data_IF_282734620278
#
_entry.id   IF_282734620278
#
_cell.length_a   1.000
_cell.length_b   1.000
_cell.length_c   1.000
_cell.angle_alpha   90.00
_cell.angle_beta   90.00
_cell.angle_gamma   90.00
#
_symmetry.space_group_name_H-M   'P 1'
#
loop_
_entity.id
_entity.type
_entity.pdbx_description
1 polymer ?
#
# COMPACT_ATOMS: atom_id res chain seq x y z
N UNK A 1 -12.10 40.14 12.12
CA UNK A 1 -13.11 38.82 12.47
C UNK A 1 -12.52 37.42 12.35
N UNK A 2 -11.87 36.97 13.20
CA UNK A 2 -10.73 35.71 13.30
C UNK A 2 -10.64 34.61 12.52
N UNK A 3 -9.86 33.75 12.24
CA UNK A 3 -10.13 32.68 11.88
C UNK A 3 -10.54 31.15 12.47
N UNK A 4 -10.60 31.65 13.98
CA UNK A 4 -11.40 30.65 15.05
C UNK A 4 -13.01 30.87 14.88
N UNK A 5 -13.35 31.83 14.66
CA UNK A 5 -15.13 32.15 14.21
C UNK A 5 -15.66 31.25 13.57
N UNK A 6 -14.88 30.76 11.48
CA UNK A 6 -14.78 30.29 10.94
C UNK A 6 -15.17 28.79 11.01
N UNK A 7 -14.34 28.48 12.11
CA UNK A 7 -14.32 26.98 12.32
C UNK A 7 -15.12 26.06 13.17
N UNK A 8 -15.88 27.24 14.24
CA UNK A 8 -17.13 26.86 15.32
C UNK A 8 -18.79 26.96 15.22
N UNK A 9 -18.65 27.13 13.34
CA UNK A 9 -20.28 26.64 13.13
C UNK A 9 -21.06 26.53 14.05
N UNK A 10 -21.66 27.58 14.22
CA UNK A 10 -23.10 27.59 14.86
C UNK A 10 -23.88 27.05 13.54
N UNK A 11 -23.96 25.82 13.49
CA UNK A 11 -24.95 25.51 12.35
C UNK A 11 -26.25 25.07 12.65
N UNK A 12 -27.66 25.55 12.82
CA UNK A 12 -27.97 24.43 12.86
C UNK A 12 -28.59 23.85 11.77
N UNK A 13 -29.82 22.44 12.28
CA UNK A 13 -30.22 21.44 11.57
C UNK A 13 -30.67 21.68 10.12
N UNK A 14 -29.80 22.16 9.20
CA UNK A 14 -30.22 22.00 7.70
C UNK A 14 -29.27 22.72 7.01
N UNK A 15 -28.04 23.41 7.46
CA UNK A 15 -27.64 24.09 5.95
C UNK A 15 -26.86 23.28 5.35
N UNK A 16 -26.26 22.54 4.99
CA UNK A 16 -26.08 21.63 3.80
C UNK A 16 -24.59 22.98 3.00
N UNK A 17 -23.90 23.47 2.92
CA UNK A 17 -22.52 23.71 2.24
C UNK A 17 -23.22 25.80 2.30
N UNK A 18 -22.33 26.67 2.93
CA UNK A 18 -22.60 28.15 2.57
C UNK A 18 -21.56 28.24 0.94
N UNK A 19 -23.10 28.42 0.18
CA UNK A 19 -22.36 29.43 -1.23
C UNK A 19 -21.78 30.27 -0.83
N UNK A 20 -19.96 30.43 -1.23
CA UNK A 20 -19.27 31.56 -1.52
C UNK A 20 -17.64 31.56 -1.15
N UNK A 21 -17.24 30.34 -0.90
CA UNK A 21 -15.56 30.53 0.02
C UNK A 21 -15.56 29.20 -0.40
N UNK A 22 -14.93 29.33 -2.40
CA UNK A 22 -14.26 27.78 -2.49
C UNK A 22 -12.48 28.56 -2.32
N UNK A 23 -11.84 27.88 -1.02
CA UNK A 23 -10.82 28.24 -1.02
C UNK A 23 -9.88 27.11 -1.76
N UNK A 24 -9.12 27.66 -3.38
CA UNK A 24 -8.08 26.60 -4.14
C UNK A 24 -7.03 26.30 -3.43
N UNK A 25 -6.56 25.01 -2.74
CA UNK A 25 -5.55 24.20 -2.17
C UNK A 25 -4.50 23.95 -3.56
N UNK A 26 -3.00 24.54 -2.87
CA UNK A 26 -2.34 24.53 -4.00
C UNK A 26 -2.08 22.90 -4.47
N UNK A 27 -2.00 22.21 -5.66
CA UNK A 27 -1.38 20.83 -6.03
C UNK A 27 -0.58 20.13 -5.59
N UNK A 28 0.63 21.38 -5.39
CA UNK A 28 2.45 20.84 -5.12
C UNK A 28 2.25 20.42 -3.83
N UNK A 29 1.81 21.12 -3.06
CA UNK A 29 1.18 20.99 -1.52
C UNK A 29 0.58 20.03 -0.64
N UNK A 30 -0.57 19.93 -1.92
CA UNK A 30 -1.78 18.74 -0.92
C UNK A 30 -2.23 18.21 -2.21
N UNK A 31 -2.42 16.87 -1.57
CA UNK A 31 -3.10 15.84 -2.11
C UNK A 31 -4.66 14.96 -1.37
N UNK A 32 -5.45 14.51 -2.65
CA UNK A 32 -6.36 13.82 -2.38
C UNK A 32 -6.12 12.49 -1.53
N UNK A 33 -6.39 11.76 -0.56
CA UNK A 33 -5.92 10.44 0.21
C UNK A 33 -7.46 10.14 1.19
N UNK A 34 -7.36 8.75 0.75
CA UNK A 34 -8.17 7.91 1.69
C UNK A 34 -8.27 7.84 3.34
N UNK A 35 -8.59 8.43 4.16
CA UNK A 35 -8.26 7.93 5.38
C UNK A 35 -8.90 6.23 5.74
N UNK A 36 -7.66 5.70 6.09
CA UNK A 36 -7.64 4.01 6.91
C UNK A 36 -7.50 3.98 8.50
N UNK A 37 -8.81 3.63 8.86
CA UNK A 37 -8.70 3.28 9.82
C UNK A 37 -7.60 1.84 10.02
N UNK A 38 -6.28 1.44 10.78
CA UNK A 38 -5.38 0.58 10.96
C UNK A 38 -5.12 -0.08 12.03
N UNK A 39 -4.87 -1.07 12.39
CA UNK A 39 -4.48 -1.61 13.35
C UNK A 39 -2.93 -2.08 13.78
N UNK A 40 -2.51 -2.04 14.79
CA UNK A 40 -0.84 -2.31 15.05
C UNK A 40 -0.54 -3.58 14.33
N UNK A 41 -1.38 -4.54 15.09
CA UNK A 41 -0.96 -5.64 14.45
C UNK A 41 -1.25 -6.10 13.05
N UNK A 42 -1.92 -5.66 12.01
CA UNK A 42 -2.17 -5.88 11.14
C UNK A 42 -0.85 -5.41 10.26
N UNK A 43 -0.77 -4.21 10.82
CA UNK A 43 0.68 -3.52 9.89
C UNK A 43 2.19 -4.57 10.77
N UNK A 44 1.86 -5.13 11.78
CA UNK A 44 3.17 -5.73 11.81
C UNK A 44 3.11 -7.44 11.05
N UNK A 45 1.46 -7.74 10.85
CA UNK A 45 1.52 -8.52 9.89
C UNK A 45 1.72 -8.31 8.55
N UNK A 46 1.60 -7.25 8.15
CA UNK A 46 1.92 -7.04 6.95
C UNK A 46 3.60 -6.60 6.90
N UNK A 47 4.35 -6.45 7.93
CA UNK A 47 5.69 -6.46 7.92
C UNK A 47 5.92 -7.77 7.64
N UNK A 48 5.84 -8.59 8.63
CA UNK A 48 5.85 -10.10 8.65
C UNK A 48 5.94 -10.73 6.90
N UNK A 49 4.69 -10.54 6.46
CA UNK A 49 4.85 -10.76 5.08
C UNK A 49 6.20 -10.63 4.19
N UNK A 50 6.17 -9.04 4.36
CA UNK A 50 7.22 -8.59 3.33
C UNK A 50 8.70 -9.26 3.64
N UNK A 51 9.08 -9.65 5.29
CA UNK A 51 9.93 -9.93 5.73
C UNK A 51 10.57 -11.65 5.22
N UNK A 52 9.28 -12.19 5.26
CA UNK A 52 9.18 -13.87 4.70
C UNK A 52 9.55 -13.75 3.23
N UNK A 53 8.76 -12.73 2.26
CA UNK A 53 8.84 -12.58 1.22
C UNK A 53 10.56 -12.40 0.27
N UNK A 54 11.09 -11.29 1.57
CA UNK A 54 12.63 -10.58 0.83
C UNK A 54 13.49 -12.11 1.48
N UNK A 55 13.56 -12.90 2.16
CA UNK A 55 14.37 -14.08 3.06
C UNK A 55 14.02 -15.02 2.25
N UNK A 56 12.82 -15.28 1.56
CA UNK A 56 13.09 -16.39 0.88
C UNK A 56 13.71 -16.05 -1.00
N UNK A 57 14.53 -16.92 -1.33
CA UNK A 57 15.31 -16.78 -2.64
C UNK A 57 13.98 -16.79 -3.78
N UNK A 58 14.35 -16.36 -5.13
CA UNK A 58 13.28 -16.48 -5.93
C UNK A 58 13.66 -17.94 -6.84
N UNK A 59 12.56 -18.83 -7.26
CA UNK A 59 13.02 -19.62 -8.45
C UNK A 59 13.66 -19.15 -9.54
N UNK A 60 13.12 -18.10 -9.82
CA UNK A 60 13.92 -17.54 -11.28
C UNK A 60 15.71 -17.42 -11.25
N UNK A 61 16.04 -17.00 -9.61
CA UNK A 61 17.17 -16.87 -9.44
C UNK A 61 18.10 -18.28 -9.26
N UNK A 62 17.72 -19.53 -9.57
CA UNK A 62 18.33 -20.57 -8.95
C UNK A 62 18.15 -21.31 -10.44
N UNK A 63 17.89 -20.61 -11.68
CA UNK A 63 17.74 -21.13 -12.64
C UNK A 63 18.37 -20.38 -13.98
N UNK A 64 19.50 -20.10 -13.93
CA UNK A 64 20.67 -19.60 -14.78
C UNK A 64 20.53 -20.90 -16.19
N UNK A 65 20.04 -22.52 -15.71
CA UNK A 65 19.64 -24.03 -16.59
C UNK A 65 18.19 -23.76 -17.03
N UNK A 66 17.20 -23.13 -16.73
CA UNK A 66 16.15 -23.15 -17.25
C UNK A 66 15.73 -21.63 -18.05
N UNK A 67 16.80 -20.46 -18.26
CA UNK A 67 16.39 -20.05 -19.34
C UNK A 67 16.03 -20.34 -20.80
N UNK A 68 16.97 -21.27 -21.04
CA UNK A 68 17.00 -22.37 -22.31
C UNK A 68 15.76 -22.78 -22.52
N UNK A 69 15.25 -23.53 -21.69
CA UNK A 69 13.28 -23.88 -21.28
C UNK A 69 12.54 -22.70 -21.29
N UNK A 70 12.52 -21.63 -20.93
CA UNK A 70 12.09 -20.84 -20.94
C UNK A 70 11.68 -20.06 -22.57
N UNK A 71 12.96 -20.35 -23.02
CA UNK A 71 13.41 -19.57 -24.12
C UNK A 71 11.90 -20.21 -25.49
N UNK A 72 12.75 -21.84 -24.97
CA UNK A 72 11.62 -22.53 -26.04
C UNK A 72 10.46 -22.82 -26.18
N UNK A 73 9.67 -22.83 -25.13
CA UNK A 73 8.20 -22.64 -24.31
C UNK A 73 7.74 -21.15 -25.08
N UNK A 74 8.12 -20.37 -24.62
CA UNK A 74 7.24 -18.62 -25.26
C UNK A 74 7.87 -17.81 -26.18
N UNK A 75 8.80 -18.46 -27.16
CA UNK A 75 8.59 -18.58 -28.09
C UNK A 75 8.70 -16.40 -28.77
N UNK A 76 10.13 -15.92 -28.91
CA UNK A 76 10.63 -14.41 -29.33
C UNK A 76 9.29 -13.52 -28.43
N UNK A 77 8.92 -13.75 -27.40
CA UNK A 77 8.70 -12.87 -26.03
C UNK A 77 9.23 -13.10 -25.17
N UNK A 78 10.54 -13.36 -25.32
CA UNK A 78 11.65 -13.68 -24.12
C UNK A 78 11.56 -13.18 -22.82
N UNK A 79 10.69 -13.03 -21.76
CA UNK A 79 11.07 -12.57 -20.59
C UNK A 79 11.81 -13.13 -20.02
N UNK A 80 12.66 -12.04 -19.70
CA UNK A 80 13.90 -12.10 -18.90
C UNK A 80 13.79 -12.21 -17.46
N UNK A 81 14.29 -13.77 -17.36
CA UNK A 81 14.13 -14.13 -15.84
C UNK A 81 14.67 -13.13 -14.68
N UNK A 82 15.66 -12.29 -15.41
CA UNK A 82 16.47 -11.14 -14.62
C UNK A 82 15.69 -9.66 -14.19
N UNK A 83 14.63 -9.78 -15.16
CA UNK A 83 14.04 -8.96 -15.36
C UNK A 83 12.43 -8.87 -14.67
N UNK A 84 12.28 -10.13 -14.66
CA UNK A 84 11.32 -10.92 -13.45
C UNK A 84 11.46 -10.13 -12.28
N UNK A 85 12.62 -11.05 -12.18
CA UNK A 85 12.99 -11.17 -10.42
C UNK A 85 13.28 -9.37 -9.84
N UNK A 86 13.53 -8.44 -10.92
CA UNK A 86 14.16 -7.08 -10.39
C UNK A 86 12.56 -6.48 -10.19
N UNK A 87 11.53 -6.86 -11.05
CA UNK A 87 9.81 -6.53 -10.98
C UNK A 87 9.61 -7.02 -9.35
N UNK A 88 9.23 -8.41 -9.30
CA UNK A 88 9.24 -8.91 -8.42
C UNK A 88 9.41 -7.90 -6.64
N UNK A 89 11.08 -7.64 -6.53
CA UNK A 89 11.73 -6.84 -5.72
C UNK A 89 10.87 -5.35 -5.56
N UNK A 90 10.86 -4.82 -6.84
CA UNK A 90 10.29 -3.58 -7.17
C UNK A 90 8.86 -3.71 -6.18
N UNK A 91 8.02 -4.78 -6.82
CA UNK A 91 6.63 -4.63 -5.88
C UNK A 91 6.69 -5.01 -4.75
N UNK A 92 7.81 -5.46 -3.77
CA UNK A 92 8.16 -5.79 -2.67
C UNK A 92 8.51 -4.36 -2.34
N UNK A 93 9.37 -3.57 -2.51
CA UNK A 93 10.58 -2.41 -2.19
C UNK A 93 8.72 -1.40 -1.92
N UNK A 94 8.06 -1.37 -3.01
CA UNK A 94 7.02 -0.42 -2.75
C UNK A 94 6.15 -0.44 -1.67
N UNK A 95 5.57 -1.84 -1.30
CA UNK A 95 5.16 -2.32 -0.35
C UNK A 95 5.51 -1.68 0.71
N UNK A 96 7.00 -2.07 0.93
CA UNK A 96 7.59 -1.83 2.28
C UNK A 96 7.98 -0.38 2.30
N UNK A 97 8.14 0.38 1.23
CA UNK A 97 7.91 1.61 2.03
C UNK A 97 6.49 2.28 2.27
N UNK A 98 5.59 1.99 1.90
CA UNK A 98 4.34 1.97 2.43
C UNK A 98 4.03 1.47 3.52
N UNK A 99 4.22 0.52 4.31
CA UNK A 99 3.94 -0.37 5.21
C UNK A 99 4.79 0.16 6.50
N UNK A 100 5.85 0.55 6.18
CA UNK A 100 7.06 1.22 7.06
C UNK A 100 6.88 2.65 7.70
N UNK A 101 6.49 3.65 6.48
CA UNK A 101 5.73 4.86 6.31
C UNK A 101 4.33 4.77 7.71
N UNK A 102 3.71 3.98 7.71
CA UNK A 102 2.37 3.67 9.05
C UNK A 102 2.90 3.20 9.89
N UNK A 103 3.59 2.56 10.34
CA UNK A 103 4.10 1.75 11.24
C UNK A 103 5.10 2.75 11.80
N UNK A 104 5.55 4.08 11.65
CA UNK A 104 6.15 4.96 12.23
C UNK A 104 5.00 6.20 12.72
N UNK A 105 3.96 6.13 11.64
CA UNK A 105 3.17 6.81 12.64
C UNK A 105 1.80 6.61 13.37
N UNK A 106 1.45 4.94 13.48
CA UNK A 106 0.65 4.06 14.25
C UNK A 106 1.34 3.69 15.32
N UNK A 107 1.39 4.76 16.66
CA UNK A 107 2.08 4.59 17.96
C UNK A 107 0.95 4.24 19.15
N UNK A 108 0.11 3.88 18.60
CA UNK A 108 -1.19 3.04 19.04
C UNK A 108 -1.75 1.90 18.73
N UNK A 109 -2.31 0.90 19.55
CA UNK A 109 -3.24 -0.31 18.92
C UNK A 109 -3.93 -0.14 17.76
N UNK A 110 -4.81 1.46 17.67
CA UNK A 110 -5.37 1.62 16.31
C UNK A 110 -5.41 3.19 16.20
N UNK A 111 -5.10 3.23 14.87
CA UNK A 111 -4.89 4.78 14.03
C UNK A 111 -5.45 5.04 12.82
N UNK A 112 -5.61 6.04 12.39
CA UNK A 112 -5.99 6.43 11.44
C UNK A 112 -4.67 6.89 10.18
N UNK A 113 -4.51 6.12 9.24
CA UNK A 113 -3.47 6.82 8.33
C UNK A 113 -4.02 7.42 7.05
N UNK A 114 -3.11 7.84 6.21
CA UNK A 114 -3.67 8.65 5.23
C UNK A 114 -3.43 7.50 3.69
N UNK A 115 -4.09 7.14 3.09
CA UNK A 115 -3.49 6.49 1.73
C UNK A 115 -3.64 7.49 0.72
N UNK A 116 -2.21 7.56 -0.23
CA UNK A 116 -2.72 7.82 -1.58
C UNK A 116 -3.44 7.00 -2.75
N UNK A 117 -3.91 8.07 -3.43
CA UNK A 117 -4.21 6.83 -4.97
C UNK A 117 -2.88 6.08 -5.27
N UNK A 118 -3.59 4.57 -5.54
CA UNK A 118 -2.93 3.60 -5.60
C UNK A 118 -1.71 2.91 -4.83
N UNK A 119 -2.21 3.13 -3.40
CA UNK A 119 -1.83 2.29 -2.07
C UNK A 119 -2.36 1.24 -2.20
N UNK A 120 -3.63 0.80 -2.54
CA UNK A 120 -4.58 -0.31 -1.95
C UNK A 120 -3.92 -1.11 -3.78
N UNK A 121 -4.06 -0.91 -4.83
CA UNK A 121 -3.06 -1.47 -5.79
C UNK A 121 -1.97 -2.07 -5.54
N UNK A 122 -0.78 -1.47 -4.69
CA UNK A 122 0.44 -1.49 -4.23
C UNK A 122 0.78 -2.73 -3.50
N UNK A 123 -0.30 -2.73 -2.25
CA UNK A 123 -0.09 -3.76 -1.28
C UNK A 123 -0.99 -4.64 -1.89
N UNK A 124 -2.02 -4.70 -2.67
CA UNK A 124 -2.77 -5.65 -3.53
C UNK A 124 -1.62 -6.98 -4.49
N UNK A 125 -1.10 -5.80 -5.04
CA UNK A 125 0.18 -5.96 -6.05
C UNK A 125 1.03 -7.31 -5.33
N UNK A 126 1.49 -6.69 -4.19
CA UNK A 126 2.28 -7.20 -3.50
C UNK A 126 1.50 -8.87 -2.54
N UNK A 127 0.41 -8.30 -2.60
CA UNK A 127 -0.19 -10.04 -1.66
C UNK A 127 -0.31 -11.13 -2.59
N UNK A 128 -0.73 -10.35 -4.05
CA UNK A 128 -1.21 -11.47 -5.06
C UNK A 128 -0.01 -12.18 -5.40
N UNK A 129 1.53 -11.23 -5.11
CA UNK A 129 2.64 -12.05 -5.56
C UNK A 129 3.20 -13.09 -4.22
N UNK A 130 2.81 -12.94 -3.15
CA UNK A 130 3.24 -13.69 -1.77
C UNK A 130 2.47 -14.55 -2.34
N UNK A 131 0.92 -14.75 -2.82
CA UNK A 131 -0.15 -15.79 -2.98
C UNK A 131 0.28 -16.84 -3.82
N UNK A 132 0.64 -16.14 -5.24
CA UNK A 132 1.67 -17.23 -6.40
C UNK A 132 2.61 -17.68 -5.92
N UNK A 133 3.50 -17.02 -5.18
CA UNK A 133 4.34 -17.58 -4.64
C UNK A 133 4.21 -19.14 -4.09
N UNK A 134 3.78 -18.67 -2.69
CA UNK A 134 2.92 -19.65 -1.85
C UNK A 134 2.07 -21.07 -2.70
N UNK A 135 1.52 -20.97 -3.73
CA UNK A 135 1.08 -21.78 -4.80
C UNK A 135 2.04 -22.36 -5.38
N UNK A 136 3.43 -21.91 -5.98
CA UNK A 136 4.12 -22.70 -6.55
C UNK A 136 4.84 -23.64 -6.04
N UNK A 137 4.86 -25.00 -6.07
CA UNK A 137 4.74 -25.89 -5.52
C UNK A 137 6.35 -26.51 -5.18
N UNK A 138 7.33 -25.37 -5.81
CA UNK A 138 8.83 -25.62 -6.02
C UNK A 138 9.19 -24.27 -5.52
N UNK A 139 8.35 -23.66 -5.00
CA UNK A 139 9.25 -22.34 -4.53
C UNK A 139 9.02 -22.08 -3.13
N UNK A 140 10.16 -21.96 -2.42
CA UNK A 140 10.94 -21.99 -0.63
C UNK A 140 9.47 -20.83 -0.01
N UNK A 141 9.06 -20.56 -0.43
CA UNK A 141 8.42 -19.27 0.02
C UNK A 141 7.06 -19.43 0.57
N UNK A 142 6.96 -19.75 2.13
CA UNK A 142 5.27 -19.96 2.74
C UNK A 142 5.01 -19.04 3.21
N UNK A 143 3.38 -18.90 3.24
CA UNK A 143 2.68 -17.44 3.94
C UNK A 143 2.84 -17.46 5.79
N UNK A 144 3.46 -16.64 5.92
CA UNK A 144 3.29 -16.16 7.82
C UNK A 144 1.65 -17.06 7.88
N UNK A 145 2.10 -17.19 9.27
CA UNK A 145 0.60 -17.62 10.06
C UNK A 145 -0.44 -16.34 10.35
N UNK A 146 0.02 -15.10 10.34
CA UNK A 146 -0.13 -13.99 10.41
C UNK A 146 -0.47 -13.03 9.47
N UNK A 147 -0.80 -14.09 8.08
CA UNK A 147 -1.11 -13.41 6.77
C UNK A 147 -2.71 -13.12 7.01
N UNK A 148 -3.52 -13.78 7.51
CA UNK A 148 -5.07 -13.22 7.75
C UNK A 148 -5.00 -11.82 7.88
N UNK A 149 -4.19 -11.31 9.21
CA UNK A 149 -4.48 -10.19 9.58
C UNK A 149 -3.73 -9.12 8.17
N UNK A 150 -2.76 -9.56 8.09
CA UNK A 150 -2.45 -8.86 6.30
C UNK A 150 -3.26 -8.37 5.69
N UNK A 151 -4.17 -9.47 5.10
CA UNK A 151 -5.73 -9.58 4.53
C UNK A 151 -6.48 -8.63 5.35
N UNK A 152 -6.71 -8.80 6.21
CA UNK A 152 -7.88 -7.75 6.53
C UNK A 152 -7.85 -6.68 6.45
N UNK A 153 -6.09 -6.11 6.52
CA UNK A 153 -6.04 -4.34 6.32
C UNK A 153 -6.18 -4.20 5.06
N UNK A 154 -5.54 -5.28 4.19
CA UNK A 154 -5.99 -5.12 2.70
C UNK A 154 -7.07 -5.28 2.42
N UNK A 155 -8.42 -5.47 2.86
CA UNK A 155 -9.72 -5.57 2.88
C UNK A 155 -9.89 -4.11 2.91
N UNK A 156 -9.68 -3.78 4.31
CA UNK A 156 -10.36 -2.29 4.41
C UNK A 156 -9.74 -0.99 3.87
N UNK A 157 -8.46 -1.62 3.22
CA UNK A 157 -7.92 -0.47 2.44
C UNK A 157 -8.90 -0.76 1.57
N UNK A 158 -8.95 -1.46 0.20
CA UNK A 158 -9.81 -1.97 -0.58
C UNK A 158 -11.45 -1.20 -0.19
N UNK A 159 -12.17 -1.16 0.79
CA UNK A 159 -13.60 -0.81 0.96
C UNK A 159 -13.71 0.64 1.45
N UNK A 160 -12.14 1.31 1.78
CA UNK A 160 -11.66 2.80 1.96
C UNK A 160 -11.87 3.33 0.76
N UNK A 161 -10.94 2.64 -0.71
CA UNK A 161 -10.63 3.68 -1.68
C UNK A 161 -11.72 3.48 -2.41
N UNK A 162 -12.68 2.66 -2.39
CA UNK A 162 -13.95 2.33 -3.27
C UNK A 162 -14.90 3.92 -2.70
N UNK A 163 -14.82 4.25 -1.61
CA UNK A 163 -15.68 4.45 -0.99
C UNK A 163 -15.85 6.47 -1.70
N UNK A 164 -16.58 6.91 -1.50
CA UNK A 164 -16.74 8.42 -2.19
C UNK A 164 -16.25 8.92 -0.91
N UNK A 165 -15.82 8.94 0.04
CA UNK A 165 -14.93 9.77 1.22
C UNK A 165 -13.29 10.01 0.94
N UNK A 166 -13.45 10.95 0.45
CA UNK A 166 -11.61 11.27 0.40
C UNK A 166 -11.23 12.66 0.99
N UNK A 167 -10.49 12.57 1.61
CA UNK A 167 -9.73 14.06 2.33
C UNK A 167 -8.82 14.61 1.57
N UNK A 168 -8.59 15.47 2.04
CA UNK A 168 -7.23 16.61 1.15
C UNK A 168 -6.11 16.89 1.95
N UNK A 169 -4.85 16.75 2.29
CA UNK A 169 -3.98 16.71 3.35
C UNK A 169 -2.73 17.20 2.64
N UNK A 170 -2.12 17.98 3.90
CA UNK A 170 -0.55 18.81 3.48
C UNK A 170 0.13 17.39 2.82
N UNK A 171 0.83 17.54 1.93
CA UNK A 171 2.07 16.31 1.35
C UNK A 171 3.05 15.91 2.59
N UNK A 172 3.36 16.71 3.22
CA UNK A 172 3.98 16.03 4.71
C UNK A 172 3.62 15.13 5.50
N UNK A 173 1.87 15.04 5.43
CA UNK A 173 1.56 13.77 5.69
C UNK A 173 1.62 12.30 5.48
N UNK A 174 1.95 12.29 4.00
CA UNK A 174 2.10 11.34 3.23
C UNK A 174 3.61 11.49 3.05
N UNK A 175 4.59 11.66 2.85
CA UNK A 175 5.91 11.52 2.69
C UNK A 175 6.74 10.77 4.16
N UNK A 176 7.45 9.72 3.38
CA UNK A 176 8.42 8.75 4.42
C UNK A 176 9.55 9.56 4.93
N UNK A 177 9.97 10.29 6.15
CA UNK A 177 11.08 11.46 6.00
C UNK A 177 12.40 10.74 5.95
N UNK A 178 12.43 10.35 4.57
CA UNK A 178 13.79 9.75 4.33
C UNK A 178 14.72 10.62 4.18
N UNK A 179 15.53 11.01 5.15
CA UNK A 179 16.58 12.25 5.34
C UNK A 179 17.75 11.80 4.65
#
# INVERSE_FOLDING_TARGET
MGLLELMLGQSGPGEQGTEGNSYTLPKDTHEFVYPVAVRRDELEAFAQLIEAEADAPYIEEETDELQDVFDDVLGDAGIDATELVEQKRQTRRKAESVIEHWREQVTTDIATVYAPPGTDETLLAFTKLCKQRDEEADDPFDLPETFADAAALLKRLQDATDSQYRAVVHTDLLESNTA
#
